data_IF_220953510873
#
_entry.id   IF_220953510873
#
_cell.length_a   1.000
_cell.length_b   1.000
_cell.length_c   1.000
_cell.angle_alpha   90.00
_cell.angle_beta   90.00
_cell.angle_gamma   90.00
#
_symmetry.space_group_name_H-M   'P 1'
#
loop_
_entity.id
_entity.type
_entity.pdbx_description
1 polymer ?
#
# COMPACT_ATOMS: atom_id res chain seq x y z
N UNK A 1 8.76 17.44 -2.31
CA UNK A 1 8.92 16.35 -0.77
C UNK A 1 7.75 14.99 -1.14
N UNK A 2 8.14 14.20 -1.53
CA UNK A 2 7.02 13.45 -2.43
C UNK A 2 7.28 12.16 -2.04
N UNK A 3 8.00 11.32 -1.06
CA UNK A 3 8.10 10.01 -0.62
C UNK A 3 7.05 9.27 0.51
N UNK A 4 6.20 8.59 -0.26
CA UNK A 4 5.01 8.09 0.90
C UNK A 4 5.80 6.67 1.29
N UNK A 5 4.96 6.02 2.50
CA UNK A 5 5.79 5.01 2.89
C UNK A 5 4.11 4.42 3.11
N UNK A 6 4.03 2.51 2.48
CA UNK A 6 2.75 2.53 2.89
C UNK A 6 3.50 0.76 3.11
N UNK A 7 2.53 0.59 4.21
CA UNK A 7 2.37 -0.86 5.12
C UNK A 7 1.15 -1.45 5.42
N UNK A 8 0.77 -2.36 5.78
CA UNK A 8 0.11 -3.56 6.25
C UNK A 8 0.91 -3.64 8.03
N UNK A 9 -0.29 -3.24 8.59
CA UNK A 9 -0.01 -3.55 10.49
C UNK A 9 0.10 -4.97 10.59
N UNK A 10 -0.25 -5.76 9.99
CA UNK A 10 -0.45 -7.23 10.09
C UNK A 10 -1.84 -7.44 10.44
N UNK A 11 -2.25 -8.76 11.04
CA UNK A 11 -4.05 -9.54 11.31
C UNK A 11 -4.35 -8.92 12.42
N UNK A 12 -5.20 -8.34 12.85
CA UNK A 12 -5.43 -7.93 14.08
C UNK A 12 -7.33 -8.69 14.05
N UNK A 13 -7.36 -9.16 15.41
CA UNK A 13 -8.80 -9.82 15.59
C UNK A 13 -9.45 -9.06 15.78
N UNK A 14 -10.83 -8.38 15.21
CA UNK A 14 -11.67 -7.75 15.68
C UNK A 14 -12.37 -8.50 16.70
N UNK A 15 -13.42 -7.26 17.46
CA UNK A 15 -14.35 -8.05 18.71
C UNK A 15 -15.60 -8.65 18.30
N UNK A 16 -16.26 -8.47 16.85
CA UNK A 16 -16.70 -9.56 16.18
C UNK A 16 -15.77 -10.43 15.36
N UNK A 17 -14.86 -11.31 15.96
CA UNK A 17 -14.19 -12.19 15.85
C UNK A 17 -13.65 -12.14 13.87
N UNK A 18 -13.47 -10.97 13.34
CA UNK A 18 -13.17 -11.35 12.00
C UNK A 18 -11.68 -10.72 12.07
N UNK A 19 -11.38 -11.34 11.16
CA UNK A 19 -9.44 -10.52 10.85
C UNK A 19 -9.74 -9.06 10.25
N UNK A 20 -8.81 -8.32 9.86
CA UNK A 20 -8.75 -6.94 9.68
C UNK A 20 -7.08 -6.91 9.14
N UNK A 21 -6.76 -6.18 8.09
CA UNK A 21 -5.55 -5.83 7.41
C UNK A 21 -5.37 -4.66 7.24
N UNK A 22 -5.17 -3.41 8.41
CA UNK A 22 -5.08 -2.25 8.02
C UNK A 22 -3.86 -1.77 7.19
N UNK A 23 -4.31 -1.06 6.21
CA UNK A 23 -3.62 -0.36 4.97
C UNK A 23 -2.94 1.18 5.36
N UNK A 24 -2.23 1.46 6.05
CA UNK A 24 -1.48 2.55 6.03
C UNK A 24 -0.17 3.18 4.90
N UNK A 25 -0.99 4.72 4.65
CA UNK A 25 0.04 5.16 3.78
C UNK A 25 0.22 6.74 4.56
N UNK A 26 1.22 7.14 4.38
CA UNK A 26 2.07 7.88 4.91
C UNK A 26 3.09 8.58 4.39
N UNK A 27 2.86 10.09 4.59
CA UNK A 27 4.18 10.94 3.87
C UNK A 27 5.43 10.99 4.99
N UNK A 28 6.66 10.67 4.07
CA UNK A 28 7.86 10.16 4.89
C UNK A 28 8.84 11.11 5.66
N UNK A 29 8.06 12.53 5.23
CA UNK A 29 8.85 13.72 5.91
C UNK A 29 7.81 14.34 7.38
N UNK A 30 7.09 14.66 7.22
CA UNK A 30 5.85 15.01 7.63
C UNK A 30 5.11 14.10 9.14
N UNK A 31 5.37 12.35 8.35
CA UNK A 31 4.17 11.94 9.00
C UNK A 31 3.31 12.07 9.40
N UNK A 32 2.60 12.87 7.92
CA UNK A 32 0.94 12.78 7.59
C UNK A 32 0.48 11.85 7.63
N UNK A 33 -0.41 11.54 7.79
CA UNK A 33 -1.70 10.41 7.51
C UNK A 33 -2.31 10.30 6.51
N UNK A 34 -2.03 9.93 4.85
CA UNK A 34 -2.71 10.27 4.01
C UNK A 34 -3.96 9.42 3.61
N UNK A 35 -3.78 7.83 4.31
CA UNK A 35 -4.59 7.16 4.19
C UNK A 35 -4.82 5.79 5.48
N UNK A 36 -5.74 5.10 5.85
CA UNK A 36 -5.85 3.64 6.79
C UNK A 36 -6.93 3.30 6.78
N UNK A 37 -7.20 2.21 5.82
CA UNK A 37 -8.13 1.29 5.20
C UNK A 37 -8.46 0.43 6.29
N UNK A 38 -9.34 -0.13 6.67
CA UNK A 38 -9.69 -1.59 7.79
C UNK A 38 -9.70 -2.32 5.94
N UNK A 39 -8.85 -3.25 5.54
CA UNK A 39 -9.55 -4.21 4.38
C UNK A 39 -9.49 -5.57 5.51
N UNK A 40 -10.59 -6.36 4.61
CA UNK A 40 -10.66 -8.10 5.05
C UNK A 40 -9.81 -8.53 5.26
N UNK A 41 -8.77 -8.72 3.41
CA UNK A 41 -7.45 -9.29 2.94
C UNK A 41 -6.53 -8.52 2.50
N UNK A 42 -5.22 -8.86 2.63
CA UNK A 42 -4.08 -8.35 1.93
C UNK A 42 -3.97 -8.79 0.51
N UNK A 43 -4.76 -9.12 -0.14
CA UNK A 43 -5.24 -9.36 -1.95
C UNK A 43 -4.84 -7.81 -2.02
N UNK A 44 -4.32 -8.23 -3.34
CA UNK A 44 -4.05 -7.08 -4.14
C UNK A 44 -5.09 -6.27 -4.92
N UNK A 45 -5.92 -6.72 -5.28
CA UNK A 45 -7.33 -6.34 -5.76
C UNK A 45 -7.49 -5.14 -4.54
N UNK A 46 -7.56 -5.14 -3.45
CA UNK A 46 -8.08 -4.31 -2.27
C UNK A 46 -7.17 -2.87 -2.34
N UNK A 47 -5.58 -3.44 -2.06
CA UNK A 47 -4.59 -2.39 -2.28
C UNK A 47 -4.69 -1.27 -3.34
N UNK A 48 -5.08 -2.23 -4.80
CA UNK A 48 -5.07 -1.19 -6.02
C UNK A 48 -6.54 -0.16 -5.63
N UNK A 49 -7.53 -0.36 -4.98
CA UNK A 49 -8.53 0.36 -5.08
C UNK A 49 -8.34 1.70 -3.62
N UNK A 50 -7.68 1.21 -2.87
CA UNK A 50 -6.68 2.37 -1.60
C UNK A 50 -6.02 3.38 -2.73
N UNK A 51 -5.07 2.57 -3.32
CA UNK A 51 -3.95 3.57 -3.86
C UNK A 51 -4.60 4.13 -5.01
N UNK A 52 -5.67 3.87 -5.70
CA UNK A 52 -6.56 4.14 -6.92
C UNK A 52 -7.30 5.76 -6.05
N UNK A 53 -7.87 5.27 -5.16
CA UNK A 53 -8.45 6.71 -4.71
C UNK A 53 -7.75 7.66 -4.00
N UNK A 54 -6.82 6.81 -3.26
CA UNK A 54 -5.58 8.05 -2.50
C UNK A 54 -4.80 8.75 -3.88
N UNK A 55 -4.35 8.80 -4.88
CA UNK A 55 -3.68 9.48 -5.84
C UNK A 55 -4.89 10.29 -6.85
N UNK A 56 -6.11 9.58 -6.83
CA UNK A 56 -6.90 10.49 -7.43
C UNK A 56 -7.61 12.08 -6.33
N UNK A 57 -7.29 12.01 -4.73
CA UNK A 57 -7.38 12.69 -3.89
C UNK A 57 -6.29 13.80 -3.25
N UNK A 58 -4.80 13.28 -3.87
CA UNK A 58 -3.50 13.42 -3.31
C UNK A 58 -2.61 13.93 -5.05
N UNK A 59 -2.90 13.04 -5.61
CA UNK A 59 -1.75 12.73 -6.54
C UNK A 59 -1.10 12.31 -6.82
N UNK A 60 -0.09 11.92 -7.79
CA UNK A 60 1.08 11.20 -7.20
C UNK A 60 2.36 11.54 -6.60
N UNK A 61 3.15 10.45 -5.47
CA UNK A 61 4.24 10.94 -5.25
C UNK A 61 4.98 10.61 -6.52
N UNK A 62 6.32 11.39 -5.91
CA UNK A 62 7.86 10.46 -6.77
C UNK A 62 8.05 9.24 -6.38
N UNK A 63 7.89 9.17 -5.43
CA UNK A 63 8.46 7.41 -4.44
C UNK A 63 7.55 6.63 -4.03
N UNK A 64 7.18 5.61 -3.65
CA UNK A 64 6.68 4.92 -2.84
C UNK A 64 7.47 3.98 -2.50
N UNK A 65 7.47 4.03 -0.84
CA UNK A 65 8.77 2.71 -0.31
C UNK A 65 7.42 1.90 0.84
N UNK A 66 7.46 0.68 0.67
CA UNK A 66 6.98 -0.17 1.31
C UNK A 66 8.26 -1.04 2.00
N UNK A 67 7.21 -2.34 2.48
CA UNK A 67 8.13 -3.68 2.91
C UNK A 67 8.36 -4.45 1.88
N UNK A 68 8.79 -5.87 1.83
CA UNK A 68 8.90 -6.92 1.11
C UNK A 68 7.92 -8.17 1.00
N UNK A 69 6.55 -7.49 1.61
CA UNK A 69 5.29 -8.21 2.00
C UNK A 69 4.64 -8.17 0.80
N UNK A 70 3.83 -9.27 0.70
CA UNK A 70 2.12 -9.23 0.00
C UNK A 70 1.59 -8.25 0.50
N UNK A 71 0.85 -7.27 -0.52
CA UNK A 71 0.85 -7.57 -2.06
C UNK A 71 1.68 -6.46 -2.52
N UNK A 72 2.64 -5.76 -1.94
CA UNK A 72 3.67 -4.90 -2.54
C UNK A 72 5.21 -5.76 -3.12
N UNK A 73 5.36 -6.22 -2.67
CA UNK A 73 6.29 -7.61 -3.47
C UNK A 73 5.96 -8.81 -3.32
N UNK A 74 6.25 -9.77 -4.32
CA UNK A 74 6.09 -11.05 -4.88
C UNK A 74 7.11 -11.51 -4.79
N UNK A 75 7.27 -12.55 -3.84
CA UNK A 75 8.59 -13.59 -3.34
C UNK A 75 8.78 -14.37 -4.24
N UNK A 76 7.87 -14.99 -5.25
CA UNK A 76 7.98 -15.37 -6.04
C UNK A 76 8.55 -15.37 -7.54
N UNK A 77 8.11 -13.93 -7.98
CA UNK A 77 8.40 -13.33 -9.05
C UNK A 77 9.26 -13.08 -9.46
N UNK A 78 10.09 -12.88 -10.90
CA UNK A 78 11.07 -12.27 -11.54
C UNK A 78 11.07 -10.74 -10.71
N UNK A 79 12.68 -10.67 -10.19
CA UNK A 79 12.75 -9.22 -9.28
C UNK A 79 12.21 -8.92 -8.48
N UNK A 80 11.10 -10.02 -7.48
CA UNK A 80 10.14 -9.57 -6.73
C UNK A 80 9.05 -8.63 -6.88
N UNK A 81 9.00 -8.09 -8.08
CA UNK A 81 7.86 -7.56 -8.39
C UNK A 81 6.41 -7.61 -8.51
N UNK A 82 6.02 -7.16 -7.73
CA UNK A 82 4.29 -7.76 -8.00
C UNK A 82 3.49 -6.52 -9.25
N UNK A 83 2.20 -6.73 -9.17
CA UNK A 83 1.46 -6.21 -9.72
C UNK A 83 1.15 -4.79 -9.22
N UNK A 84 1.16 -4.77 -8.04
CA UNK A 84 1.01 -3.28 -7.76
C UNK A 84 2.10 -1.88 -8.26
N UNK A 85 3.30 -3.27 -7.80
CA UNK A 85 4.88 -2.28 -7.53
C UNK A 85 5.03 -1.94 -9.42
N UNK A 86 4.70 -3.08 -10.57
CA UNK A 86 4.93 -2.94 -11.78
C UNK A 86 3.82 -1.98 -11.99
N UNK A 87 2.59 -1.76 -11.55
CA UNK A 87 1.33 -0.53 -11.77
C UNK A 87 2.56 0.81 -11.60
N UNK A 88 2.86 1.24 -10.35
CA UNK A 88 3.46 2.69 -10.11
C UNK A 88 4.71 2.79 -10.95
N UNK A 89 5.33 1.91 -11.17
CA UNK A 89 6.11 2.13 -12.48
C UNK A 89 5.88 2.23 -13.48
N UNK A 90 4.23 1.90 -14.05
CA UNK A 90 3.91 2.78 -15.07
C UNK A 90 3.32 4.43 -15.07
N UNK A 91 3.36 4.18 -13.73
CA UNK A 91 2.66 5.82 -13.02
C UNK A 91 3.80 6.61 -12.91
N UNK A 92 5.16 6.34 -13.41
CA UNK A 92 6.26 6.77 -12.66
C UNK A 92 6.26 7.04 -12.17
N UNK A 93 5.94 6.53 -10.86
CA UNK A 93 6.98 6.36 -9.61
C UNK A 93 7.34 5.49 -9.11
N UNK A 94 8.80 5.91 -8.56
CA UNK A 94 10.32 5.56 -8.22
C UNK A 94 10.00 4.18 -7.23
#
# INVERSE_FOLDING_TARGET
NDLWCADYKGEFMLTDRRYCYPLTITDFASRYLIACEALSTTKEAYAFTVFESVFKEFGLPRAIRTDNGVPFASPNALFNLSKLSVWWLRLGID
#
